data_IF_886622828521
#
_entry.id   IF_886622828521
#
_cell.length_a   1.000
_cell.length_b   1.000
_cell.length_c   1.000
_cell.angle_alpha   90.00
_cell.angle_beta   90.00
_cell.angle_gamma   90.00
#
_symmetry.space_group_name_H-M   'P 1'
#
loop_
_entity.id
_entity.type
_entity.pdbx_description
1 polymer ?
#
# COMPACT_ATOMS: atom_id res chain seq x y z
N UNK A 1 -7.80 -2.93 -14.81
CA UNK A 1 -8.32 -3.76 -13.71
C UNK A 1 -7.25 -3.09 -12.70
N UNK A 2 -8.08 -3.28 -11.52
CA UNK A 2 -7.83 -2.63 -9.85
C UNK A 2 -6.38 -3.26 -9.70
N UNK A 3 -6.07 -4.05 -9.59
CA UNK A 3 -4.29 -4.96 -9.52
C UNK A 3 -3.40 -3.61 -10.09
N UNK A 4 -3.75 -3.87 -11.36
CA UNK A 4 -2.71 -2.73 -11.91
C UNK A 4 -2.64 -1.58 -11.06
N UNK A 5 -3.92 -0.78 -10.76
CA UNK A 5 -3.61 0.60 -9.97
C UNK A 5 -3.49 0.59 -8.99
N UNK A 6 -3.60 -0.43 -8.34
CA UNK A 6 -2.54 -0.72 -6.91
C UNK A 6 -1.41 -0.95 -6.63
N UNK A 7 -0.75 -1.74 -8.05
CA UNK A 7 0.63 -1.61 -8.10
C UNK A 7 1.18 0.22 -8.42
N UNK A 8 0.63 0.36 -9.39
CA UNK A 8 1.18 1.69 -9.70
C UNK A 8 1.06 2.80 -8.56
N UNK A 9 -0.04 3.08 -7.86
CA UNK A 9 -0.39 3.56 -6.54
C UNK A 9 0.51 3.02 -5.57
N UNK A 10 0.96 1.89 -5.34
CA UNK A 10 2.13 1.59 -4.26
C UNK A 10 3.66 1.59 -4.80
N UNK A 11 3.95 1.93 -6.16
CA UNK A 11 5.01 2.09 -6.47
C UNK A 11 5.32 3.77 -6.43
N UNK A 12 4.27 4.53 -6.59
CA UNK A 12 4.41 6.01 -5.98
C UNK A 12 4.60 6.16 -4.75
N UNK A 13 3.74 5.51 -3.82
CA UNK A 13 4.01 5.70 -2.45
C UNK A 13 5.36 5.44 -2.14
N UNK A 14 6.23 3.99 -2.67
CA UNK A 14 7.75 3.62 -2.53
C UNK A 14 8.32 4.96 -2.97
N UNK A 15 8.10 5.23 -4.35
CA UNK A 15 9.34 6.29 -4.79
C UNK A 15 8.66 7.96 -4.25
N UNK A 16 7.82 7.89 -3.16
CA UNK A 16 7.52 8.88 -2.81
C UNK A 16 8.21 9.31 -1.57
N UNK A 17 8.72 7.60 -0.66
CA UNK A 17 9.39 7.72 0.45
C UNK A 17 10.86 8.15 0.31
N UNK A 18 10.92 8.43 -1.12
CA UNK A 18 12.53 8.67 -1.38
C UNK A 18 13.10 10.54 -1.08
N UNK A 19 11.69 11.26 -1.37
CA UNK A 19 11.60 12.55 -1.47
C UNK A 19 12.16 12.83 -0.40
N UNK A 20 11.86 13.18 1.34
CA UNK A 20 12.09 13.38 2.11
C UNK A 20 13.97 12.91 2.47
N UNK A 21 14.64 11.99 2.03
CA UNK A 21 15.97 11.79 2.05
C UNK A 21 16.53 13.38 1.29
N UNK A 22 16.26 14.15 0.42
CA UNK A 22 16.74 15.01 -0.12
C UNK A 22 16.33 16.26 0.69
N UNK A 23 15.94 16.07 1.39
CA UNK A 23 15.44 17.37 1.87
C UNK A 23 16.36 17.50 3.39
N UNK A 24 17.21 18.73 3.07
CA UNK A 24 18.06 19.50 3.88
C UNK A 24 17.12 21.00 5.15
N UNK A 25 16.23 21.15 4.96
CA UNK A 25 15.29 22.22 5.28
C UNK A 25 13.81 21.72 6.02
N UNK A 26 13.46 21.81 6.45
CA UNK A 26 12.08 21.69 7.58
C UNK A 26 10.94 22.56 6.57
N UNK A 27 11.05 23.44 5.65
CA UNK A 27 10.15 23.41 4.74
C UNK A 27 9.92 22.59 3.62
N UNK A 28 11.14 22.41 2.99
CA UNK A 28 11.73 21.50 1.93
C UNK A 28 10.66 20.17 2.34
N UNK A 29 11.38 19.43 4.21
CA UNK A 29 10.51 18.22 4.04
C UNK A 29 9.58 18.28 4.45
N UNK A 30 8.30 19.23 4.68
CA UNK A 30 6.79 19.34 4.72
C UNK A 30 6.25 19.28 3.11
N UNK A 31 6.85 20.25 2.69
CA UNK A 31 6.98 19.85 1.02
C UNK A 31 7.13 18.32 1.01
N UNK A 32 7.88 17.78 0.55
CA UNK A 32 8.14 16.07 0.22
C UNK A 32 7.28 15.22 0.62
N UNK A 33 6.99 15.37 2.07
CA UNK A 33 5.86 14.50 3.17
C UNK A 33 4.67 15.08 2.42
N UNK A 34 4.33 16.20 2.00
CA UNK A 34 3.18 16.42 1.49
C UNK A 34 2.88 15.57 -0.06
N UNK A 35 3.36 16.04 -0.50
CA UNK A 35 4.07 15.25 -2.06
C UNK A 35 4.13 13.85 -1.93
N UNK A 36 4.41 12.81 -1.15
CA UNK A 36 4.56 11.97 -1.13
C UNK A 36 3.16 11.09 -0.60
N UNK A 37 2.23 12.08 0.50
CA UNK A 37 1.13 11.70 1.15
C UNK A 37 -0.12 11.76 -0.02
N UNK A 38 0.24 12.36 -1.48
CA UNK A 38 -0.84 12.55 -2.69
C UNK A 38 -1.12 10.94 -2.56
N UNK A 39 -0.05 9.91 -3.11
CA UNK A 39 -0.48 8.78 -3.18
C UNK A 39 -0.78 7.73 -2.66
N UNK A 40 -1.11 8.00 -1.08
CA UNK A 40 -1.81 7.38 -0.03
C UNK A 40 -3.66 7.34 -0.75
N UNK A 41 -4.08 8.48 -1.15
CA UNK A 41 -5.84 8.66 -1.42
C UNK A 41 -5.86 7.01 -2.47
N UNK A 42 -5.14 6.69 -4.00
CA UNK A 42 -5.43 6.13 -4.57
C UNK A 42 -4.74 4.62 -4.26
N UNK A 43 -3.87 4.48 -3.01
CA UNK A 43 -3.32 3.17 -2.64
C UNK A 43 -4.56 2.34 -1.55
N UNK A 44 -5.18 3.46 -1.21
CA UNK A 44 -6.11 2.96 -0.02
C UNK A 44 -7.59 2.49 -1.09
N UNK A 45 -8.09 3.72 -2.40
CA UNK A 45 -9.08 3.19 -2.78
C UNK A 45 -9.22 1.85 -3.55
N UNK A 46 -7.51 1.44 -4.26
CA UNK A 46 -7.63 0.76 -4.93
C UNK A 46 -7.56 -0.84 -4.27
N UNK A 47 -7.02 -0.71 -2.87
CA UNK A 47 -6.70 -1.61 -1.73
C UNK A 47 -8.33 -2.11 -1.53
N UNK A 48 -9.01 -0.99 -0.95
CA UNK A 48 -10.64 -1.48 -0.23
C UNK A 48 -11.39 -1.96 -1.47
N UNK A 49 -11.35 -1.26 -2.55
CA UNK A 49 -12.06 -1.92 -4.12
C UNK A 49 -11.57 -3.20 -4.70
N UNK A 50 -10.19 -3.68 -4.63
CA UNK A 50 -10.02 -5.23 -4.41
C UNK A 50 -10.56 -6.19 -3.05
N UNK A 51 -10.59 -5.76 -2.27
CA UNK A 51 -11.17 -6.29 -0.80
C UNK A 51 -12.83 -6.61 -1.24
N UNK A 52 -13.46 -5.65 -1.73
CA UNK A 52 -14.82 -5.82 -1.58
C UNK A 52 -15.18 -6.77 -2.54
N UNK A 53 -14.14 -6.86 -3.77
CA UNK A 53 -14.30 -8.00 -4.86
C UNK A 53 -13.83 -9.08 -4.72
N UNK A 54 -13.16 -9.35 -3.63
CA UNK A 54 -12.58 -10.71 -3.74
C UNK A 54 -12.87 -11.35 -2.25
N UNK A 55 -13.15 -10.71 -1.36
CA UNK A 55 -13.74 -11.27 -0.08
C UNK A 55 -15.40 -11.61 -0.16
N UNK A 56 -15.88 -12.96 0.07
CA UNK A 56 -17.43 -13.12 -0.19
C UNK A 56 -17.74 -11.97 0.66
N UNK A 57 -19.25 -11.79 0.12
CA UNK A 57 -20.02 -10.69 1.02
C UNK A 57 -20.31 -10.73 2.36
N UNK A 58 -20.79 -11.98 2.92
CA UNK A 58 -20.68 -12.86 4.06
C UNK A 58 -19.51 -12.46 5.15
N UNK A 59 -18.36 -12.16 4.56
CA UNK A 59 -16.86 -12.24 5.19
C UNK A 59 -16.65 -10.53 5.27
N UNK A 60 -16.96 -9.86 4.59
CA UNK A 60 -16.32 -8.43 4.04
C UNK A 60 -16.04 -7.47 5.39
N UNK A 61 -16.93 -8.05 6.28
CA UNK A 61 -16.63 -7.02 7.74
C UNK A 61 -15.27 -7.86 8.49
N UNK A 62 -15.08 -9.56 8.00
CA UNK A 62 -13.42 -9.40 8.99
C UNK A 62 -12.67 -9.12 7.82
N UNK A 63 -12.73 -9.28 6.15
CA UNK A 63 -12.04 -8.91 5.44
C UNK A 63 -10.98 -7.59 5.99
N UNK A 64 -12.02 -6.52 6.40
CA UNK A 64 -12.15 -5.50 6.20
C UNK A 64 -10.83 -5.05 7.77
N UNK A 65 -11.32 -5.99 8.80
CA UNK A 65 -11.09 -5.82 9.98
C UNK A 65 -9.60 -6.35 10.02
N UNK A 66 -9.44 -7.00 9.64
CA UNK A 66 -7.99 -7.81 9.04
C UNK A 66 -6.90 -6.66 8.66
N UNK A 67 -7.64 -6.19 7.41
CA UNK A 67 -6.56 -5.06 6.67
C UNK A 67 -6.72 -3.80 8.06
N UNK A 68 -7.31 -3.70 8.54
CA UNK A 68 -7.01 -2.32 9.78
C UNK A 68 -6.50 -2.77 11.04
N UNK A 69 -6.27 -3.60 11.38
CA UNK A 69 -5.51 -4.68 11.89
C UNK A 69 -3.81 -4.69 11.40
N UNK A 70 -3.86 -5.22 10.45
CA UNK A 70 -2.83 -5.22 10.17
C UNK A 70 -1.87 -3.81 9.69
N UNK A 71 -3.02 -2.88 9.38
CA UNK A 71 -2.28 -1.42 9.05
C UNK A 71 -1.70 -0.74 10.27
N UNK A 72 -2.24 -1.20 11.36
CA UNK A 72 -1.70 -0.91 13.16
C UNK A 72 -0.58 -1.81 13.30
N UNK A 73 -0.58 -2.86 12.82
CA UNK A 73 0.74 -3.81 12.86
C UNK A 73 2.01 -2.89 12.58
N UNK A 74 1.26 -2.54 10.92
CA UNK A 74 2.46 -2.04 10.22
C UNK A 74 3.12 -0.72 10.87
N UNK A 75 1.85 -0.05 11.61
CA UNK A 75 2.68 1.07 12.14
C UNK A 75 3.10 1.11 13.57
N UNK A 76 3.19 0.60 14.12
CA UNK A 76 3.59 -0.19 15.24
C UNK A 76 5.07 -0.75 15.18
N UNK A 77 5.21 -1.41 14.36
CA UNK A 77 6.43 -2.08 13.92
C UNK A 77 7.46 -0.73 13.18
N UNK A 78 6.94 -0.09 12.29
CA UNK A 78 7.24 1.11 11.73
C UNK A 78 7.82 1.67 12.07
N UNK A 79 6.98 2.28 13.56
CA UNK A 79 7.55 3.58 14.39
C UNK A 79 8.63 2.66 15.38
N UNK A 80 8.57 1.86 15.71
CA UNK A 80 9.75 1.13 16.56
C UNK A 80 10.91 1.40 15.94
N UNK A 81 10.76 0.45 14.49
CA UNK A 81 12.10 0.36 13.71
C UNK A 81 12.78 1.58 13.44
N UNK A 82 11.54 2.92 13.61
CA UNK A 82 12.21 4.49 12.77
C UNK A 82 12.95 4.69 14.25
N UNK A 83 12.30 4.69 15.22
CA UNK A 83 12.69 5.57 16.79
C UNK A 83 14.35 4.34 16.81
N UNK A 84 14.38 3.30 16.19
CA UNK A 84 15.25 2.54 16.87
C UNK A 84 16.88 3.06 16.27
N UNK A 85 16.20 3.04 14.72
CA UNK A 85 17.14 3.79 14.10
C UNK A 85 17.77 5.33 14.10
N UNK A 86 16.51 6.37 14.27
CA UNK A 86 17.16 7.93 14.47
C UNK A 86 17.57 7.91 15.76
N UNK A 87 17.59 6.86 17.39
CA UNK A 87 18.51 6.68 18.12
C UNK A 87 19.55 6.85 17.71
N UNK A 88 19.71 5.65 16.88
CA UNK A 88 21.16 4.76 16.80
C UNK A 88 22.37 6.02 15.64
N UNK A 89 21.16 6.50 14.33
CA UNK A 89 22.58 6.85 13.22
C UNK A 89 21.67 8.36 12.75
N UNK A 90 20.95 8.66 13.80
CA UNK A 90 20.44 9.94 13.38
C UNK A 90 18.96 10.62 12.91
N UNK A 91 18.35 11.69 12.69
CA UNK A 91 17.03 11.98 12.08
C UNK A 91 16.46 11.32 10.74
N UNK A 92 17.94 11.75 9.71
CA UNK A 92 17.98 11.39 8.54
C UNK A 92 17.67 10.01 8.17
N UNK A 93 18.08 9.04 9.52
CA UNK A 93 18.33 7.96 9.21
C UNK A 93 17.11 6.86 8.53
N UNK A 94 16.27 7.53 9.61
CA UNK A 94 14.81 7.13 9.92
C UNK A 94 13.92 7.10 8.63
N UNK A 95 14.54 7.54 7.67
CA UNK A 95 13.88 7.49 6.25
C UNK A 95 13.99 6.71 5.35
N UNK A 96 14.73 6.09 5.89
CA UNK A 96 15.61 4.35 5.28
C UNK A 96 14.74 3.85 5.56
N UNK A 97 14.07 3.21 6.91
CA UNK A 97 12.89 2.70 7.39
C UNK A 97 11.56 2.63 6.14
N UNK A 98 11.66 4.20 5.99
CA UNK A 98 10.21 4.59 4.99
C UNK A 98 10.88 3.88 3.57
N UNK A 99 11.64 3.98 3.01
CA UNK A 99 12.55 3.24 2.14
C UNK A 99 11.99 1.64 1.67
N UNK A 100 12.88 1.32 2.90
CA UNK A 100 12.76 -0.12 3.05
C UNK A 100 11.13 -0.69 2.76
N UNK A 101 10.55 0.16 3.88
CA UNK A 101 9.12 -0.39 4.33
C UNK A 101 8.12 -0.14 2.50
N UNK A 102 8.03 0.87 1.78
CA UNK A 102 8.32 0.89 0.82
C UNK A 102 8.58 -0.25 -0.50
N UNK A 103 9.41 -0.37 -0.38
CA UNK A 103 10.23 -1.38 -1.22
C UNK A 103 9.84 -2.94 -0.64
N UNK A 104 9.32 -3.18 0.33
CA UNK A 104 8.64 -4.74 0.82
C UNK A 104 7.29 -4.44 0.52
N UNK A 105 6.58 -3.56 0.62
CA UNK A 105 5.14 -3.01 0.07
C UNK A 105 4.92 -3.67 -1.57
N UNK A 106 5.70 -2.90 -2.43
CA UNK A 106 5.73 -3.12 -3.51
C UNK A 106 6.03 -4.32 -3.71
N UNK A 107 7.05 -4.98 -3.74
CA UNK A 107 7.23 -6.17 -4.05
C UNK A 107 6.23 -7.15 -3.32
N UNK A 108 5.78 -6.81 -2.57
CA UNK A 108 4.46 -7.69 -1.73
C UNK A 108 3.26 -7.83 -3.14
N UNK A 109 2.84 -6.57 -3.42
CA UNK A 109 2.00 -6.12 -4.47
C UNK A 109 2.22 -6.47 -5.95
N UNK A 110 3.60 -7.12 -5.99
CA UNK A 110 3.86 -6.97 -7.55
C UNK A 110 3.76 -8.78 -7.37
N UNK A 111 4.49 -9.51 -6.26
CA UNK A 111 4.19 -11.02 -6.14
C UNK A 111 3.00 -11.48 -6.04
N UNK A 112 1.89 -10.47 -5.44
CA UNK A 112 0.36 -10.96 -5.62
C UNK A 112 -0.08 -10.49 -6.90
N UNK A 113 0.52 -9.97 -8.10
CA UNK A 113 -0.39 -9.75 -9.34
C UNK A 113 -1.45 -10.53 -9.61
N UNK A 114 -0.39 -11.68 -10.26
CA UNK A 114 -0.52 -13.07 -10.83
C UNK A 114 -2.02 -13.69 -9.60
N UNK A 115 -2.05 -13.67 -8.42
CA UNK A 115 -3.42 -14.36 -7.48
C UNK A 115 -4.23 -13.38 -7.90
N UNK A 116 -4.20 -12.08 -7.84
CA UNK A 116 -5.25 -10.91 -8.13
C UNK A 116 -6.03 -11.11 -9.57
N UNK A 117 -5.18 -11.71 -10.50
CA UNK A 117 -5.62 -11.69 -11.53
C UNK A 117 -6.24 -12.83 -12.66
N UNK A 118 -6.42 -13.74 -11.44
CA UNK A 118 -6.80 -15.42 -11.41
C UNK A 118 -7.90 -14.82 -11.23
N UNK A 119 -8.31 -14.36 -10.01
CA UNK A 119 -9.97 -14.21 -9.54
C UNK A 119 -10.64 -13.30 -10.68
N UNK A 120 -9.98 -12.40 -11.17
CA UNK A 120 -10.67 -10.96 -12.16
C UNK A 120 -11.37 -12.11 -13.17
N UNK A 121 -10.42 -13.24 -14.23
CA UNK A 121 -10.59 -13.96 -14.86
C UNK A 121 -12.13 -15.16 -14.47
N UNK A 122 -11.91 -15.68 -13.49
CA UNK A 122 -13.09 -16.72 -13.33
C UNK A 122 -14.24 -15.82 -12.97
N UNK A 123 -14.68 -14.18 -12.29
CA UNK A 123 -15.75 -13.59 -12.48
C UNK A 123 -15.86 -13.43 -14.08
N UNK A 124 -15.27 -12.75 -14.79
CA UNK A 124 -15.68 -12.76 -16.05
C UNK A 124 -16.11 -13.80 -16.89
N UNK A 125 -15.54 -14.94 -16.59
CA UNK A 125 -15.92 -16.38 -17.03
C UNK A 125 -17.80 -16.72 -16.90
N UNK A 126 -17.62 -16.62 -15.35
CA UNK A 126 -19.12 -16.70 -14.89
C UNK A 126 -19.75 -15.62 -15.51
N UNK A 127 -20.06 -14.77 -15.58
CA UNK A 127 -20.74 -13.73 -15.94
C UNK A 127 -21.30 -14.11 -17.09
N UNK A 128 -20.14 -14.15 -17.35
CA UNK A 128 -20.11 -14.40 -19.27
C UNK A 128 -20.95 -16.23 -19.49
N UNK A 129 -20.94 -16.92 -18.45
CA UNK A 129 -21.83 -18.23 -18.60
C UNK A 129 -23.02 -18.20 -18.07
N UNK A 130 -23.80 -17.28 -17.40
CA UNK A 130 -25.13 -16.96 -17.15
C UNK A 130 -25.38 -16.19 -18.46
N UNK A 131 -26.48 -16.91 -19.14
CA UNK A 131 -27.52 -15.64 -20.02
C UNK A 131 -27.92 -14.86 -19.69
N UNK A 132 -27.74 -13.72 -20.47
CA UNK A 132 -28.54 -12.93 -20.20
C UNK A 132 -29.92 -12.94 -20.89
N UNK A 133 -30.91 -13.02 -19.82
CA UNK A 133 -32.29 -12.95 -19.62
C UNK A 133 -32.87 -11.62 -20.36
#
# INVERSE_FOLDING_TARGET
PLQRQLAIAVALVALGTLLPLTADTVPLLALTVFISGVAISPTFITAFGLIERHVPEAMLTEGITWVMTGIGIGMALGSFAAGAVVDAFGAQSGFWVSVASGTIALATVLLGQRSLATHECELDGCEAAIPAE
#
